data_IF_647179148656
#
_entry.id   IF_647179148656
#
_cell.length_a   1.000
_cell.length_b   1.000
_cell.length_c   1.000
_cell.angle_alpha   90.00
_cell.angle_beta   90.00
_cell.angle_gamma   90.00
#
_symmetry.space_group_name_H-M   'P 1'
#
loop_
_entity.id
_entity.type
_entity.pdbx_description
1 polymer ?
#
# COMPACT_ATOMS: atom_id res chain seq x y z
N UNK A 1 23.52 -71.42 6.46
CA UNK A 1 24.13 -70.78 7.72
C UNK A 1 24.47 -69.48 6.37
N UNK A 2 23.38 -68.49 6.97
CA UNK A 2 22.72 -67.39 7.91
C UNK A 2 21.60 -66.81 7.73
N UNK A 3 20.33 -67.02 8.12
CA UNK A 3 19.39 -66.23 7.98
C UNK A 3 19.44 -64.81 8.76
N UNK A 4 18.89 -63.80 7.73
CA UNK A 4 19.25 -62.25 8.47
C UNK A 4 17.60 -61.69 8.35
N UNK A 5 16.64 -62.37 9.15
CA UNK A 5 15.13 -61.91 8.98
C UNK A 5 14.96 -59.96 8.75
N UNK A 6 15.12 -59.62 7.86
CA UNK A 6 13.92 -58.15 8.07
C UNK A 6 12.79 -57.69 8.34
N UNK A 7 12.40 -56.83 9.35
CA UNK A 7 11.29 -56.59 10.08
C UNK A 7 10.90 -55.63 9.59
N UNK A 8 9.63 -55.61 8.49
CA UNK A 8 8.81 -54.66 8.52
C UNK A 8 7.73 -54.01 9.20
N UNK A 9 8.53 -53.01 9.93
CA UNK A 9 7.33 -52.06 10.96
C UNK A 9 6.68 -50.80 9.94
N UNK A 10 5.14 -51.43 9.54
CA UNK A 10 4.74 -50.11 9.18
C UNK A 10 3.89 -49.44 10.04
N UNK A 11 4.04 -47.98 9.97
CA UNK A 11 3.08 -47.13 10.83
C UNK A 11 2.88 -46.08 9.75
N UNK A 12 1.45 -46.06 9.84
CA UNK A 12 0.66 -45.56 8.93
C UNK A 12 0.38 -44.04 9.81
N UNK A 13 0.78 -43.26 10.02
CA UNK A 13 0.22 -41.79 10.68
C UNK A 13 -0.43 -41.00 9.41
N UNK A 14 -1.41 -41.18 9.56
CA UNK A 14 -2.69 -40.34 8.58
C UNK A 14 -2.94 -39.13 9.70
N UNK A 15 -2.16 -37.98 9.00
CA UNK A 15 -2.32 -36.92 9.28
C UNK A 15 -3.30 -36.46 8.70
N UNK A 16 -4.93 -36.18 9.73
CA UNK A 16 -5.98 -35.21 8.80
C UNK A 16 -5.39 -33.53 8.57
N UNK A 17 -5.21 -33.52 7.42
CA UNK A 17 -5.57 -32.13 6.89
C UNK A 17 -7.19 -31.80 7.08
N UNK A 18 -7.07 -30.84 8.20
CA UNK A 18 -7.92 -30.02 8.73
C UNK A 18 -7.84 -28.50 7.69
N UNK A 19 -8.67 -28.97 6.60
CA UNK A 19 -8.99 -27.10 6.03
C UNK A 19 -8.85 -25.98 6.64
N UNK A 20 -8.45 -25.31 6.36
CA UNK A 20 -8.76 -24.00 7.39
C UNK A 20 -10.19 -23.36 7.10
N UNK A 21 -10.75 -23.55 8.27
CA UNK A 21 -12.49 -22.28 8.22
C UNK A 21 -12.21 -21.21 7.44
N UNK A 22 -13.10 -20.72 6.84
CA UNK A 22 -13.21 -19.25 6.67
C UNK A 22 -12.96 -18.45 7.33
N UNK A 23 -12.21 -17.49 7.98
CA UNK A 23 -12.21 -16.87 8.40
C UNK A 23 -12.86 -15.37 7.65
N UNK A 24 -13.31 -14.56 8.12
CA UNK A 24 -13.87 -13.19 7.73
C UNK A 24 -12.80 -12.59 7.54
N UNK A 25 -11.75 -12.20 6.16
CA UNK A 25 -11.12 -11.57 5.99
C UNK A 25 -10.84 -10.49 6.59
N UNK A 26 -11.81 -9.47 7.21
CA UNK A 26 -11.85 -8.43 8.07
C UNK A 26 -11.74 -8.45 10.03
N UNK A 27 -11.89 -10.58 9.78
CA UNK A 27 -11.74 -10.44 11.47
C UNK A 27 -10.04 -11.49 11.38
N UNK A 28 -9.22 -11.09 10.50
CA UNK A 28 -7.66 -11.88 10.53
C UNK A 28 -6.79 -10.61 10.62
N UNK A 29 -6.07 -10.45 11.83
CA UNK A 29 -5.42 -9.80 12.61
C UNK A 29 -5.11 -8.26 11.12
N UNK A 30 -4.49 -7.45 12.29
CA UNK A 30 -3.80 -5.75 11.03
C UNK A 30 -1.78 -6.38 10.74
N UNK A 31 -1.51 -6.06 9.65
CA UNK A 31 -0.28 -6.53 9.47
C UNK A 31 0.34 -6.62 10.79
N UNK A 32 1.53 -8.20 10.88
CA UNK A 32 2.17 -8.52 11.83
C UNK A 32 3.10 -7.74 11.88
N UNK A 33 4.40 -8.14 12.93
CA UNK A 33 5.95 -7.86 12.82
C UNK A 33 6.69 -7.73 11.72
N UNK A 34 6.16 -8.27 10.76
CA UNK A 34 7.22 -8.16 9.55
C UNK A 34 6.77 -6.79 8.62
N UNK A 35 5.50 -6.71 8.79
CA UNK A 35 4.83 -5.76 7.79
C UNK A 35 5.02 -6.24 6.19
N UNK A 36 5.56 -5.21 4.83
CA UNK A 36 5.73 -5.42 4.04
C UNK A 36 7.21 -5.48 3.31
N UNK A 37 7.59 -6.68 2.90
CA UNK A 37 8.87 -6.72 2.21
C UNK A 37 9.16 -6.75 0.63
N UNK A 38 9.95 -6.59 0.05
CA UNK A 38 10.42 -6.77 -1.35
C UNK A 38 11.78 -7.12 -1.00
N UNK A 39 11.87 -7.72 -2.29
CA UNK A 39 13.04 -8.70 -1.98
C UNK A 39 13.93 -9.23 -3.82
N UNK A 40 14.73 -8.17 -4.76
CA UNK A 40 15.19 -8.24 -5.77
C UNK A 40 13.96 -7.91 -6.37
N UNK A 41 13.22 -7.42 -6.21
CA UNK A 41 12.23 -7.04 -7.55
C UNK A 41 12.62 -6.81 -8.85
N UNK A 42 12.85 -7.06 -9.99
CA UNK A 42 13.04 -6.42 -11.19
C UNK A 42 11.20 -6.27 -11.91
N UNK A 43 11.24 -5.19 -12.44
CA UNK A 43 9.74 -4.51 -13.57
C UNK A 43 10.13 -4.75 -15.44
N UNK A 44 9.36 -5.16 -15.99
CA UNK A 44 9.64 -4.53 -16.95
C UNK A 44 7.79 -4.28 -17.57
N UNK A 45 7.70 -3.21 -18.60
CA UNK A 45 6.70 -3.24 -19.69
C UNK A 45 7.29 -4.03 -21.04
N UNK A 46 6.86 -4.99 -21.69
CA UNK A 46 7.47 -5.47 -22.86
C UNK A 46 8.73 -5.44 -22.92
N UNK A 47 9.49 -5.07 -23.93
CA UNK A 47 11.08 -5.41 -23.34
C UNK A 47 11.32 -3.98 -22.64
N UNK A 48 11.18 -3.38 -22.33
CA UNK A 48 11.51 -1.78 -21.34
C UNK A 48 11.97 -2.54 -19.88
N UNK A 49 12.90 -2.61 -19.17
CA UNK A 49 13.28 -2.88 -18.06
C UNK A 49 12.98 -1.18 -17.09
N UNK A 50 12.19 -1.27 -16.06
CA UNK A 50 11.53 0.21 -15.69
C UNK A 50 12.81 0.03 -14.17
N UNK A 51 12.08 -1.37 -13.16
CA UNK A 51 12.49 -1.33 -11.94
C UNK A 51 13.71 -2.56 -11.99
N UNK A 52 15.05 -1.91 -11.14
CA UNK A 52 15.65 -3.36 -10.82
C UNK A 52 16.48 -3.23 -9.46
N UNK A 53 16.49 -4.64 -9.12
CA UNK A 53 16.75 -5.13 -8.12
C UNK A 53 16.06 -4.60 -6.51
N UNK A 54 15.30 -4.06 -6.48
CA UNK A 54 14.61 -3.06 -5.80
C UNK A 54 14.18 -4.25 -4.49
N UNK A 55 14.80 -3.98 -3.05
CA UNK A 55 14.95 -4.66 -2.05
C UNK A 55 14.63 -3.77 -0.95
N UNK A 56 13.50 -3.84 -0.08
CA UNK A 56 13.08 -2.89 0.74
C UNK A 56 11.98 -3.44 1.55
N UNK A 57 12.55 -2.84 2.95
CA UNK A 57 11.09 -3.28 4.53
C UNK A 57 10.50 -2.16 4.26
N UNK A 58 9.59 -2.39 4.68
CA UNK A 58 8.41 -1.29 5.18
C UNK A 58 8.15 -2.43 6.76
N UNK A 59 8.23 -0.68 7.72
CA UNK A 59 7.91 -1.41 8.89
C UNK A 59 6.96 -1.05 9.23
N UNK A 60 5.71 -2.24 9.89
CA UNK A 60 4.60 -2.13 10.15
C UNK A 60 4.03 -0.87 10.78
N UNK A 61 3.04 -0.24 11.04
CA UNK A 61 2.93 0.84 11.60
C UNK A 61 3.37 2.25 11.27
N UNK A 62 4.09 2.29 10.41
CA UNK A 62 4.52 3.40 9.87
C UNK A 62 4.32 3.77 8.55
N UNK A 63 4.87 5.07 8.14
CA UNK A 63 5.04 5.84 7.19
C UNK A 63 6.55 5.52 6.04
N UNK A 64 6.50 4.54 5.15
CA UNK A 64 7.51 4.70 4.27
C UNK A 64 7.36 5.89 2.95
N UNK A 65 8.11 7.18 3.02
CA UNK A 65 8.13 7.86 1.60
C UNK A 65 9.08 6.97 1.14
N UNK A 66 8.45 7.34 -0.47
CA UNK A 66 9.07 6.58 -1.71
C UNK A 66 9.22 8.31 -2.37
N UNK A 67 10.64 8.62 -2.32
CA UNK A 67 11.09 9.72 -3.19
C UNK A 67 11.93 9.58 -3.82
N UNK A 68 12.34 10.37 -5.14
CA UNK A 68 12.60 10.38 -6.09
C UNK A 68 12.32 11.03 -7.31
N UNK A 69 13.51 11.52 -9.15
CA UNK A 69 12.50 12.04 -9.81
C UNK A 69 11.20 11.75 -10.66
N UNK A 70 10.93 12.34 -11.60
CA UNK A 70 9.50 11.87 -12.14
C UNK A 70 10.13 10.79 -13.19
N UNK A 71 9.30 9.65 -13.29
CA UNK A 71 9.86 8.71 -14.53
C UNK A 71 10.83 7.87 -13.94
N UNK A 72 11.29 7.58 -12.43
CA UNK A 72 12.15 6.58 -12.03
C UNK A 72 11.63 5.70 -11.38
N UNK A 73 10.11 5.20 -11.58
CA UNK A 73 9.55 3.61 -11.29
C UNK A 73 8.59 3.68 -10.24
N UNK A 74 8.71 4.95 -9.08
CA UNK A 74 8.10 4.95 -7.74
C UNK A 74 6.01 4.51 -7.95
N UNK A 75 5.92 4.95 -8.79
CA UNK A 75 4.29 4.52 -9.06
C UNK A 75 4.35 3.23 -9.44
N UNK A 76 5.01 2.89 -10.62
CA UNK A 76 5.43 1.12 -10.96
C UNK A 76 5.37 0.19 -9.78
N UNK A 77 7.15 0.13 -8.90
CA UNK A 77 6.83 0.15 -7.34
C UNK A 77 5.73 -0.39 -6.75
N UNK A 78 5.05 1.00 -6.70
CA UNK A 78 3.41 0.50 -5.96
C UNK A 78 2.46 -0.08 -6.39
N UNK A 79 2.72 -0.28 -8.00
CA UNK A 79 1.78 -1.11 -8.63
C UNK A 79 2.28 -2.33 -8.29
N UNK A 80 3.20 -2.92 -7.79
CA UNK A 80 3.82 -4.31 -7.76
C UNK A 80 3.35 -4.81 -6.35
N UNK A 81 3.42 -3.70 -5.34
CA UNK A 81 3.00 -4.01 -3.49
C UNK A 81 2.08 -4.50 -3.93
N UNK A 82 0.93 -3.87 -4.84
CA UNK A 82 -0.72 -5.10 -4.89
C UNK A 82 -0.96 -5.71 -6.04
N UNK A 83 -0.40 -5.97 -6.69
CA UNK A 83 -0.31 -6.70 -8.02
C UNK A 83 -1.27 -5.73 -9.09
N UNK A 84 -1.64 -4.88 -9.08
CA UNK A 84 -2.48 -3.85 -10.40
C UNK A 84 -1.18 -3.89 -11.11
N UNK A 85 0.35 -4.14 -11.39
CA UNK A 85 0.96 -3.91 -12.49
C UNK A 85 0.45 -5.14 -13.70
N UNK A 86 -0.01 -6.23 -13.35
CA UNK A 86 -0.92 -7.52 -14.19
C UNK A 86 -2.24 -6.95 -14.66
N UNK A 87 -2.72 -5.79 -14.58
CA UNK A 87 -3.46 -5.45 -15.41
C UNK A 87 -2.79 -4.28 -16.72
N UNK A 88 -1.28 -4.51 -16.91
CA UNK A 88 -0.63 -3.11 -17.44
C UNK A 88 -0.31 -4.55 -18.80
N UNK A 89 -0.54 -4.70 -20.08
CA UNK A 89 -0.52 -5.41 -21.10
C UNK A 89 1.40 -5.45 -21.35
N UNK A 90 1.89 -6.50 -20.85
CA UNK A 90 3.31 -6.74 -21.53
C UNK A 90 4.49 -6.38 -19.92
N UNK A 91 3.44 -6.18 -18.78
CA UNK A 91 3.94 -5.88 -17.90
C UNK A 91 4.86 -7.66 -17.22
N UNK A 92 5.74 -7.44 -16.68
CA UNK A 92 6.52 -8.95 -16.27
C UNK A 92 7.60 -8.20 -15.06
N UNK A 93 7.44 -9.01 -13.70
CA UNK A 93 7.93 -9.07 -12.74
C UNK A 93 8.50 -10.54 -12.46
N UNK A 94 9.60 -9.17 -11.85
CA UNK A 94 10.80 -11.29 -11.33
C UNK A 94 11.04 -10.32 -9.62
N UNK A 95 11.46 -11.52 -8.77
CA UNK A 95 11.63 -11.31 -7.15
C UNK A 95 10.43 -11.63 -6.94
N UNK A 96 10.51 -11.12 -4.82
CA UNK A 96 9.82 -11.49 -4.13
C UNK A 96 8.92 -10.59 -3.74
N UNK A 97 7.50 -10.43 -2.73
CA UNK A 97 6.62 -9.63 -2.33
C UNK A 97 6.50 -10.33 -1.12
N UNK A 98 6.60 -10.04 -0.04
CA UNK A 98 5.60 -10.38 1.24
C UNK A 98 4.80 -9.15 2.17
N UNK A 99 3.83 -9.81 2.29
CA UNK A 99 2.82 -9.29 3.24
C UNK A 99 2.71 -10.04 4.65
N UNK A 100 3.08 -9.52 5.63
CA UNK A 100 3.15 -10.18 7.19
C UNK A 100 3.88 -11.75 6.97
N UNK A 101 5.01 -11.69 6.14
CA UNK A 101 5.91 -12.55 6.41
C UNK A 101 5.23 -13.90 4.98
N UNK A 102 4.04 -13.62 4.06
CA UNK A 102 3.35 -14.40 3.46
C UNK A 102 3.74 -14.07 1.69
N UNK A 103 4.30 -14.69 0.93
CA UNK A 103 4.93 -14.12 0.00
C UNK A 103 3.30 -13.64 -1.04
N UNK A 104 2.75 -12.69 -1.94
CA UNK A 104 2.18 -11.91 -2.66
C UNK A 104 2.00 -13.06 -3.88
N UNK A 105 3.01 -13.59 -4.48
CA UNK A 105 3.26 -14.24 -5.73
C UNK A 105 3.06 -15.33 -6.12
N UNK A 106 3.37 -16.19 -4.45
CA UNK A 106 3.12 -17.38 -4.67
C UNK A 106 1.70 -18.39 -5.15
N UNK A 107 2.09 -19.68 -6.01
CA UNK A 107 1.08 -20.12 -6.58
C UNK A 107 -0.03 -20.35 -5.55
N UNK A 108 -1.20 -20.18 -5.81
CA UNK A 108 -2.82 -20.76 -5.21
C UNK A 108 -2.93 -19.43 -4.38
N UNK A 109 -2.07 -17.96 -4.26
CA UNK A 109 -2.73 -16.56 -3.54
C UNK A 109 -4.04 -16.10 -3.83
N UNK A 110 -5.13 -16.20 -2.84
CA UNK A 110 -5.96 -15.33 -3.53
C UNK A 110 -5.77 -13.83 -3.77
N UNK A 111 -5.54 -13.70 -5.12
CA UNK A 111 -5.24 -12.16 -5.54
C UNK A 111 -6.32 -11.50 -5.02
N UNK A 112 -7.75 -11.69 -4.80
CA UNK A 112 -8.88 -10.76 -4.11
C UNK A 112 -8.71 -10.67 -3.03
N UNK A 113 -8.45 -11.62 -2.07
CA UNK A 113 -8.59 -11.52 -0.80
C UNK A 113 -7.27 -10.72 -0.19
N UNK A 114 -6.03 -10.83 -1.06
CA UNK A 114 -4.95 -9.99 -0.92
C UNK A 114 -5.00 -8.60 -1.16
N UNK A 115 -5.44 -8.32 -2.38
CA UNK A 115 -5.92 -6.66 -2.52
C UNK A 115 -6.74 -5.99 -2.05
N UNK A 116 -7.71 -6.83 -0.83
CA UNK A 116 -8.38 -6.40 -0.35
C UNK A 116 -7.61 -6.00 1.34
N UNK A 117 -6.33 -6.42 1.77
CA UNK A 117 -5.07 -6.23 2.84
C UNK A 117 -4.31 -5.31 2.11
N UNK A 118 -4.44 -4.99 0.66
CA UNK A 118 -3.09 -3.62 0.50
C UNK A 118 -4.01 -2.62 -0.54
N UNK A 119 -5.09 -1.53 0.02
CA UNK A 119 -5.54 -0.56 -0.03
C UNK A 119 -4.82 0.54 -0.94
N UNK A 120 -5.70 1.46 -1.65
CA UNK A 120 -4.46 2.10 -2.59
C UNK A 120 -5.14 3.80 -2.99
N UNK A 121 -4.97 4.75 -2.49
CA UNK A 121 -5.38 6.23 -3.33
C UNK A 121 -4.31 6.56 -3.95
N UNK A 122 -5.25 6.87 -5.30
CA UNK A 122 -4.61 7.54 -6.28
C UNK A 122 -4.67 8.80 -6.61
N UNK A 123 -3.04 9.11 -7.33
CA UNK A 123 -3.21 10.63 -6.94
C UNK A 123 -4.04 11.85 -7.40
N UNK A 124 -5.09 11.56 -8.52
CA UNK A 124 -6.33 12.13 -8.47
C UNK A 124 -7.09 11.65 -8.08
N UNK A 125 -7.95 12.43 -7.11
CA UNK A 125 -8.99 11.62 -6.45
C UNK A 125 -10.38 11.02 -7.25
N UNK A 126 -10.59 9.87 -7.64
CA UNK A 126 -11.69 9.14 -8.13
C UNK A 126 -12.79 8.77 -7.31
N UNK A 127 -13.94 9.58 -6.71
CA UNK A 127 -15.16 9.09 -6.07
C UNK A 127 -15.88 8.72 -7.46
N UNK A 128 -16.96 7.66 -7.13
CA UNK A 128 -17.46 7.18 -7.99
C UNK A 128 -18.46 8.80 -7.87
N UNK A 129 -18.88 8.99 -9.03
CA UNK A 129 -19.53 10.82 -9.50
C UNK A 129 -21.36 9.76 -8.95
N UNK A 130 -21.82 8.53 -9.62
CA UNK A 130 -22.82 8.45 -9.72
C UNK A 130 -23.40 7.76 -8.33
N UNK A 131 -22.55 7.97 -7.43
CA UNK A 131 -22.78 7.33 -6.21
C UNK A 131 -22.42 8.57 -5.11
N UNK A 132 -23.43 8.17 -4.04
CA UNK A 132 -23.48 9.12 -2.76
C UNK A 132 -22.14 8.59 -1.92
N UNK A 133 -21.56 10.29 -0.61
CA UNK A 133 -20.74 10.15 0.19
C UNK A 133 -20.86 8.87 1.05
N UNK A 134 -21.82 8.16 1.06
CA UNK A 134 -22.05 7.36 2.04
C UNK A 134 -22.22 5.82 1.30
N UNK A 135 -22.04 6.03 -0.03
CA UNK A 135 -22.05 5.14 -0.89
C UNK A 135 -20.70 4.73 -1.73
N UNK A 136 -20.10 5.80 -1.78
CA UNK A 136 -18.99 5.77 -1.85
C UNK A 136 -17.80 5.05 -1.15
N UNK A 137 -17.77 5.40 0.45
CA UNK A 137 -17.31 4.43 1.50
C UNK A 137 -17.36 3.74 1.47
N UNK A 138 -19.13 2.76 1.53
CA UNK A 138 -19.41 1.40 1.13
C UNK A 138 -19.02 0.66 -0.09
N UNK A 139 -18.51 1.56 -0.79
CA UNK A 139 -18.65 0.45 -2.45
C UNK A 139 -17.67 -0.74 -2.23
N UNK A 140 -16.34 -1.00 -1.16
CA UNK A 140 -15.60 -1.49 -1.54
C UNK A 140 -16.00 -2.60 -1.15
N UNK A 141 -16.78 -2.82 -0.03
CA UNK A 141 -17.94 -4.13 1.18
C UNK A 141 -18.69 -4.51 0.08
N UNK A 142 -19.48 -3.74 -0.68
CA UNK A 142 -20.88 -4.19 -1.60
C UNK A 142 -19.30 -5.07 -3.01
N UNK A 143 -18.81 -4.78 -3.43
CA UNK A 143 -18.07 -5.09 -4.54
C UNK A 143 -17.45 -6.50 -4.33
N UNK A 144 -16.85 -6.75 -3.15
CA UNK A 144 -16.29 -7.69 -2.18
C UNK A 144 -17.16 -8.76 -1.72
N UNK A 145 -18.24 -8.38 -1.33
CA UNK A 145 -19.65 -9.26 -0.53
C UNK A 145 -19.53 -8.97 0.65
N UNK A 146 -18.90 -8.18 1.40
CA UNK A 146 -18.32 -8.17 2.94
C UNK A 146 -19.85 -7.66 3.64
N UNK A 147 -20.42 -8.80 4.26
CA UNK A 147 -21.05 -8.20 5.38
C UNK A 147 -20.92 -7.16 6.56
N UNK A 148 -21.63 -6.07 7.13
CA UNK A 148 -21.17 -5.26 8.26
C UNK A 148 -22.39 -5.88 8.95
N UNK A 149 -22.63 -5.48 9.89
CA UNK A 149 -23.44 -5.63 10.93
C UNK A 149 -23.84 -4.36 11.07
N UNK A 150 -23.22 -3.11 11.27
CA UNK A 150 -23.50 -2.06 11.34
C UNK A 150 -23.11 -1.25 10.38
N UNK A 151 -23.69 -0.29 9.20
CA UNK A 151 -23.02 0.17 8.74
C UNK A 151 -22.63 1.31 8.38
N UNK A 152 -23.76 2.49 9.47
CA UNK A 152 -23.81 3.36 9.83
C UNK A 152 -22.77 3.85 11.14
N UNK A 153 -22.47 2.89 11.47
CA UNK A 153 -21.11 3.04 12.84
C UNK A 153 -20.14 3.18 12.01
N UNK A 154 -19.39 1.99 11.01
CA UNK A 154 -18.49 2.05 10.21
C UNK A 154 -18.59 2.93 8.93
N UNK A 155 -18.89 3.61 8.72
CA UNK A 155 -19.25 4.78 8.14
C UNK A 155 -18.76 6.14 8.57
N UNK A 156 -19.23 6.49 9.39
CA UNK A 156 -18.70 7.00 10.48
C UNK A 156 -17.25 7.15 10.72
N UNK A 157 -17.06 6.15 11.51
CA UNK A 157 -15.64 5.94 11.57
C UNK A 157 -14.47 5.51 10.44
N UNK A 158 -14.71 5.44 9.81
CA UNK A 158 -14.07 5.58 8.44
C UNK A 158 -14.12 7.05 7.86
N UNK A 159 -15.07 7.80 7.54
CA UNK A 159 -15.15 9.54 7.72
C UNK A 159 -14.17 10.07 8.78
N UNK A 160 -14.65 9.93 9.73
CA UNK A 160 -13.66 10.48 10.87
C UNK A 160 -11.93 9.87 10.90
N UNK A 161 -11.69 8.72 10.47
CA UNK A 161 -10.55 8.53 10.74
C UNK A 161 -10.03 9.29 9.01
N UNK A 162 -10.83 9.43 8.15
CA UNK A 162 -10.05 10.52 6.87
C UNK A 162 -10.47 11.70 7.19
N UNK A 163 -10.52 12.84 8.27
CA UNK A 163 -10.73 13.91 8.64
C UNK A 163 -11.51 14.35 8.01
N UNK A 164 -12.75 13.83 7.49
CA UNK A 164 -13.77 14.34 6.57
C UNK A 164 -14.93 14.38 7.37
N UNK A 165 -15.46 13.43 8.50
CA UNK A 165 -17.01 13.13 9.35
C UNK A 165 -17.57 14.42 9.30
N UNK A 166 -16.32 15.54 10.22
CA UNK A 166 -17.32 17.29 10.78
C UNK A 166 -18.16 18.01 9.10
N UNK A 167 -17.36 17.26 8.14
CA UNK A 167 -17.95 18.33 6.86
C UNK A 167 -18.94 17.95 6.20
N UNK A 168 -19.27 16.34 6.54
CA UNK A 168 -20.34 15.91 5.36
C UNK A 168 -21.32 15.18 6.06
N UNK A 169 -21.28 14.38 7.18
CA UNK A 169 -22.27 14.09 8.41
C UNK A 169 -24.03 14.56 7.82
N UNK A 170 -23.89 15.81 7.58
CA UNK A 170 -25.41 15.97 7.63
C UNK A 170 -26.19 16.04 6.04
N UNK A 171 -24.70 15.61 5.31
CA UNK A 171 -24.97 15.87 3.74
C UNK A 171 -24.71 14.15 3.19
N UNK A 172 -24.63 13.13 3.62
CA UNK A 172 -24.13 11.91 3.52
C UNK A 172 -24.80 11.29 1.88
N UNK A 173 -26.26 11.37 1.52
CA UNK A 173 -26.86 11.50 0.48
C UNK A 173 -26.22 12.20 -0.81
N UNK A 174 -25.53 13.47 -0.63
CA UNK A 174 -24.97 14.29 -1.37
C UNK A 174 -24.37 13.25 -2.35
N UNK A 175 -24.16 13.62 -3.51
CA UNK A 175 -23.03 12.75 -4.61
C UNK A 175 -21.76 13.33 -4.38
N UNK A 176 -21.17 11.99 -4.50
CA UNK A 176 -18.74 12.55 -4.12
C UNK A 176 -18.56 13.16 -4.97
N UNK A 177 -18.94 13.24 -5.97
CA UNK A 177 -18.63 14.61 -7.10
C UNK A 177 -18.67 15.94 -7.05
N UNK A 178 -19.62 16.30 -5.80
CA UNK A 178 -19.82 17.54 -5.59
C UNK A 178 -19.08 18.23 -4.51
N UNK A 179 -17.94 17.30 -3.93
CA UNK A 179 -17.14 17.67 -2.64
C UNK A 179 -15.95 18.27 -3.52
N UNK A 180 -14.96 19.34 -2.72
CA UNK A 180 -13.75 19.57 -3.27
C UNK A 180 -12.75 18.82 -3.26
N UNK A 181 -11.71 19.14 -4.33
CA UNK A 181 -10.59 18.41 -4.59
C UNK A 181 -10.00 17.75 -3.30
N UNK A 182 -9.61 18.27 -2.01
CA UNK A 182 -9.36 17.73 -0.94
C UNK A 182 -10.43 17.19 -0.16
N UNK A 183 -11.73 17.35 -0.25
CA UNK A 183 -12.83 16.26 0.24
C UNK A 183 -12.77 15.20 -0.52
N UNK A 184 -12.52 15.24 -1.44
CA UNK A 184 -12.77 14.01 -2.67
C UNK A 184 -11.41 12.92 -2.47
N UNK A 185 -10.38 13.45 -1.93
CA UNK A 185 -8.98 12.81 -1.94
C UNK A 185 -9.60 11.77 -0.31
N UNK A 186 -9.62 12.72 0.54
CA UNK A 186 -9.97 12.35 1.89
C UNK A 186 -11.20 11.59 1.78
N UNK A 187 -12.44 11.54 0.83
CA UNK A 187 -13.47 10.58 0.66
C UNK A 187 -12.92 9.29 0.35
N UNK A 188 -12.33 9.37 -0.61
CA UNK A 188 -11.12 8.30 -1.61
C UNK A 188 -10.35 7.54 -0.34
N UNK A 189 -9.88 8.28 0.62
CA UNK A 189 -9.17 7.31 1.78
C UNK A 189 -9.86 6.81 2.70
N UNK A 190 -11.62 7.09 3.00
CA UNK A 190 -12.17 6.64 3.74
C UNK A 190 -13.15 5.27 2.93
N UNK A 191 -13.33 5.47 1.99
CA UNK A 191 -13.73 4.16 0.72
C UNK A 191 -12.12 3.21 1.07
N UNK A 192 -11.25 3.33 1.00
CA UNK A 192 -10.04 2.11 0.97
C UNK A 192 -10.03 1.60 2.34
N UNK A 193 -9.98 2.73 3.75
CA UNK A 193 -10.68 2.19 5.18
C UNK A 193 -11.49 1.22 5.51
N UNK A 194 -12.96 1.37 4.51
CA UNK A 194 -13.95 0.11 5.41
C UNK A 194 -13.70 -0.69 4.72
N UNK A 195 -13.23 -1.26 4.05
CA UNK A 195 -12.41 -2.64 4.09
C UNK A 195 -11.64 -3.38 4.70
N UNK A 196 -10.82 -2.36 5.85
CA UNK A 196 -9.90 -2.69 6.77
C UNK A 196 -8.70 -3.05 6.66
N UNK A 197 -8.04 -2.61 5.64
CA UNK A 197 -7.17 -2.68 5.15
C UNK A 197 -5.56 -2.76 6.19
N UNK A 198 -4.29 -3.51 5.80
CA UNK A 198 -3.46 -3.70 6.52
C UNK A 198 -2.40 -2.49 5.80
N UNK A 199 -2.80 -2.70 4.59
CA UNK A 199 -1.61 -1.33 4.04
C UNK A 199 -2.28 -0.46 3.50
N UNK A 200 -1.88 0.47 3.36
CA UNK A 200 -2.52 1.96 2.43
C UNK A 200 -1.27 2.64 1.66
N UNK A 201 -1.26 2.24 0.44
CA UNK A 201 -0.33 2.73 -0.91
C UNK A 201 -1.47 3.95 -1.32
N UNK A 202 -0.33 5.44 -1.42
CA UNK A 202 -0.73 6.25 -1.97
C UNK A 202 -0.01 6.87 -2.62
N UNK A 203 -0.74 7.30 -4.01
CA UNK A 203 0.20 7.69 -5.20
C UNK A 203 0.13 8.95 -5.11
N UNK A 204 1.08 10.26 -4.94
CA UNK A 204 1.35 10.94 -4.75
C UNK A 204 -0.74 11.94 -4.44
N UNK A 205 -0.77 11.47 -3.34
CA UNK A 205 -1.94 12.23 -2.77
C UNK A 205 -2.63 13.75 -2.53
N UNK A 206 -1.60 14.26 -2.64
CA UNK A 206 -1.17 16.21 -2.47
C UNK A 206 -1.20 16.79 -3.54
N UNK A 207 -0.97 16.08 -4.65
CA UNK A 207 -0.06 16.55 -6.15
C UNK A 207 -1.00 17.90 -6.63
N UNK A 208 -2.77 17.76 -6.46
CA UNK A 208 -3.47 18.07 -6.63
C UNK A 208 -4.58 19.16 -6.37
N UNK A 209 -3.60 18.94 -4.88
CA UNK A 209 -4.87 19.63 -3.54
C UNK A 209 -3.94 21.26 -3.39
N UNK A 210 -4.99 22.12 -3.05
CA UNK A 210 -4.31 23.41 -2.16
C UNK A 210 -3.69 23.24 -1.27
N UNK A 211 -2.93 23.90 -0.39
CA UNK A 211 -2.11 23.72 0.91
C UNK A 211 -2.88 23.32 1.95
N UNK A 212 -4.11 24.20 2.10
CA UNK A 212 -4.83 24.01 3.70
C UNK A 212 -5.52 22.53 3.56
N UNK A 213 -5.80 22.21 2.09
CA UNK A 213 -6.49 20.67 1.88
C UNK A 213 -5.18 19.29 2.28
N UNK A 214 -4.15 20.19 1.78
CA UNK A 214 -2.74 19.14 1.56
C UNK A 214 -2.13 19.09 3.01
N UNK A 215 -2.74 19.45 4.10
CA UNK A 215 -1.89 19.47 5.19
C UNK A 215 -3.19 18.71 6.07
N UNK A 216 -4.55 18.62 6.31
CA UNK A 216 -5.60 17.78 6.62
C UNK A 216 -5.31 16.38 5.98
N UNK A 217 -4.69 16.27 4.82
CA UNK A 217 -4.32 14.42 4.05
C UNK A 217 -3.12 14.34 5.15
N UNK A 218 -2.39 15.34 5.28
CA UNK A 218 -0.51 14.98 5.76
C UNK A 218 -1.09 14.54 7.29
N UNK A 219 -1.63 14.80 7.73
CA UNK A 219 -2.89 15.03 9.46
C UNK A 219 -3.24 13.59 9.31
N UNK A 220 -4.25 13.43 8.11
CA UNK A 220 -4.67 11.63 7.85
C UNK A 220 -4.16 10.95 8.14
N UNK A 221 -2.97 11.07 6.79
CA UNK A 221 -2.09 10.03 6.97
C UNK A 221 -0.81 9.77 8.48
N UNK A 222 -0.53 10.90 9.01
CA UNK A 222 0.35 10.45 10.67
C UNK A 222 -0.27 9.92 11.50
N UNK A 223 -1.73 10.32 11.69
CA UNK A 223 -3.14 9.70 12.25
C UNK A 223 -2.86 7.82 11.85
N UNK A 224 -3.31 7.78 10.68
CA UNK A 224 -3.37 6.29 9.92
C UNK A 224 -2.36 5.73 10.24
N UNK A 225 -1.19 5.96 10.69
CA UNK A 225 0.21 5.17 10.47
C UNK A 225 0.66 4.38 12.36
N UNK A 226 -0.98 4.98 13.01
CA UNK A 226 -0.51 4.31 14.34
C UNK A 226 -1.25 3.18 14.36
N UNK A 227 -1.59 2.53 13.91
CA UNK A 227 -2.07 1.04 13.54
C UNK A 227 -2.33 0.95 11.72
N UNK A 228 -1.58 1.60 10.79
CA UNK A 228 -1.63 1.22 9.62
C UNK A 228 -0.47 1.03 8.60
N UNK A 229 0.23 0.33 7.92
CA UNK A 229 1.69 0.29 7.70
C UNK A 229 0.85 1.42 6.13
N UNK A 230 1.56 2.41 6.03
CA UNK A 230 1.82 3.63 4.84
C UNK A 230 2.98 3.66 3.93
N UNK A 231 2.44 3.42 2.64
CA UNK A 231 3.75 3.66 1.24
C UNK A 231 3.15 4.68 0.61
N UNK A 232 4.01 6.29 0.78
CA UNK A 232 3.46 7.08 -0.06
C UNK A 232 4.19 7.59 -0.73
N UNK A 233 4.06 7.44 -2.23
CA UNK A 233 4.80 7.77 -3.21
C UNK A 233 4.80 9.71 -3.19
N UNK A 234 5.63 10.74 -3.31
CA UNK A 234 5.96 12.03 -3.03
C UNK A 234 6.81 12.38 -3.77
N UNK A 235 6.68 13.81 -4.46
CA UNK A 235 7.67 14.57 -4.89
C UNK A 235 8.06 15.68 -4.54
N UNK A 236 7.34 16.12 -3.38
CA UNK A 236 7.32 17.25 -2.61
C UNK A 236 8.30 16.59 -1.27
N UNK A 237 9.68 17.09 -1.27
CA UNK A 237 10.23 16.94 -0.13
C UNK A 237 10.16 17.39 1.22
N UNK A 238 9.16 18.81 1.44
CA UNK A 238 8.74 19.05 2.61
C UNK A 238 7.64 17.68 2.89
N UNK A 239 7.08 17.66 2.35
CA UNK A 239 6.00 16.55 2.37
C UNK A 239 6.15 15.10 3.35
N UNK A 240 8.12 14.58 2.08
CA UNK A 240 7.96 13.33 2.49
C UNK A 240 8.67 13.63 4.50
N UNK A 241 9.84 14.74 4.23
CA UNK A 241 9.76 14.69 5.59
C UNK A 241 8.57 14.94 6.49
N UNK A 242 7.82 15.78 6.46
CA UNK A 242 6.53 15.50 7.52
C UNK A 242 6.06 14.61 8.15
N UNK A 243 5.58 13.66 6.71
CA UNK A 243 4.64 12.76 7.06
C UNK A 243 5.53 11.22 7.01
N UNK A 244 6.44 11.33 6.97
CA UNK A 244 7.12 9.95 6.49
C UNK A 244 8.28 9.20 7.84
N UNK A 245 8.33 8.32 8.71
CA UNK A 245 9.03 7.92 9.10
C UNK A 245 10.65 7.12 8.53
N UNK A 246 10.48 6.26 7.59
CA UNK A 246 11.27 6.13 6.69
C UNK A 246 11.51 6.60 4.91
N UNK A 247 12.29 6.54 4.79
CA UNK A 247 12.30 7.05 3.14
C UNK A 247 13.45 6.35 2.31
N UNK A 248 12.92 6.12 1.12
CA UNK A 248 13.42 5.28 0.32
C UNK A 248 14.09 6.55 -0.96
N UNK A 249 15.13 6.16 -1.29
CA UNK A 249 15.51 7.36 -2.80
C UNK A 249 15.84 6.91 -3.74
N UNK A 250 14.70 6.83 -4.47
CA UNK A 250 14.80 6.09 -6.34
C UNK A 250 15.57 7.34 -7.33
N UNK A 251 16.15 6.52 -8.01
CA UNK A 251 17.10 7.38 -8.99
C UNK A 251 16.61 6.22 -10.33
N UNK A 252 16.59 6.91 -11.49
CA UNK A 252 16.83 6.00 -12.92
C UNK A 252 17.84 7.07 -13.55
N UNK A 253 19.29 6.76 -13.79
CA UNK A 253 20.39 7.51 -14.50
C UNK A 253 20.68 6.63 -15.72
N UNK A 254 19.26 7.24 -16.87
CA UNK A 254 19.45 6.02 -18.30
C UNK A 254 19.35 4.54 -18.12
N UNK A 255 19.00 4.13 -17.38
CA UNK A 255 18.39 2.91 -17.36
C UNK A 255 17.19 2.78 -16.15
N UNK A 256 16.79 1.32 -15.92
CA UNK A 256 16.09 1.04 -15.15
C UNK A 256 15.98 1.90 -13.27
N UNK A 257 15.08 2.11 -13.03
CA UNK A 257 15.17 2.89 -11.73
C UNK A 257 15.62 1.79 -10.47
N UNK A 258 16.59 2.19 -9.56
CA UNK A 258 17.20 1.10 -8.85
C UNK A 258 16.56 2.21 -7.06
N UNK A 259 16.55 1.49 -6.09
CA UNK A 259 16.83 2.49 -4.77
C UNK A 259 18.21 3.01 -4.97
N UNK A 260 18.96 3.49 -4.27
CA UNK A 260 19.94 4.51 -3.87
C UNK A 260 20.35 4.24 -2.64
N UNK A 261 19.23 4.25 -2.14
CA UNK A 261 19.23 5.08 -0.23
C UNK A 261 17.92 4.82 -0.01
N UNK A 262 18.15 3.86 1.36
CA UNK A 262 16.71 3.60 2.04
C UNK A 262 17.40 3.71 3.24
N UNK A 263 16.56 4.68 4.18
CA UNK A 263 17.06 5.07 6.13
C UNK A 263 15.55 5.62 6.37
N UNK A 264 15.64 5.55 7.72
CA UNK A 264 14.66 6.70 8.62
C UNK A 264 14.68 8.42 7.89
N UNK A 265 13.52 8.99 7.90
CA UNK A 265 13.65 10.15 7.08
C UNK A 265 14.47 11.05 7.93
N UNK A 266 15.06 11.48 9.11
CA UNK A 266 15.28 11.85 9.68
C UNK A 266 16.82 11.91 9.15
N UNK A 267 17.70 10.69 8.63
CA UNK A 267 18.72 10.11 8.04
C UNK A 267 18.98 11.10 7.02
N UNK A 268 17.85 10.56 5.80
CA UNK A 268 18.18 10.61 4.60
C UNK A 268 18.24 12.50 4.31
N UNK A 269 17.26 13.37 5.20
CA UNK A 269 17.26 14.40 5.13
C UNK A 269 17.93 15.55 6.04
N UNK A 270 18.64 14.74 6.90
CA UNK A 270 20.13 15.67 7.59
C UNK A 270 21.86 14.75 7.05
N UNK A 271 21.72 13.68 7.11
CA UNK A 271 23.19 13.25 6.57
C UNK A 271 22.90 11.64 5.60
N UNK A 272 22.38 12.23 4.75
CA UNK A 272 22.44 11.02 3.69
C UNK A 272 24.07 10.71 3.54
N UNK A 273 24.26 9.55 3.46
CA UNK A 273 25.13 8.56 2.82
C UNK A 273 25.83 8.71 0.96
N UNK A 274 24.56 8.86 0.69
CA UNK A 274 25.03 8.76 -1.20
C UNK A 274 25.12 10.47 -1.36
N UNK A 275 26.03 10.66 -2.01
CA UNK A 275 25.86 12.01 -2.40
C UNK A 275 24.71 12.71 -3.51
N UNK A 276 24.46 11.42 -4.42
CA UNK A 276 23.28 11.91 -5.14
C UNK A 276 21.75 12.19 -4.12
N UNK A 277 21.66 10.92 -3.17
CA UNK A 277 20.46 11.80 -1.94
C UNK A 277 21.02 12.77 -1.57
N UNK A 278 22.15 13.33 -1.27
CA UNK A 278 22.19 14.80 -0.22
C UNK A 278 21.95 15.71 -1.98
N UNK A 279 21.98 15.70 -2.72
CA UNK A 279 21.85 16.61 -4.17
C UNK A 279 20.40 16.44 -4.28
N UNK A 280 19.97 15.62 -4.31
CA UNK A 280 18.52 15.10 -4.34
C UNK A 280 17.39 15.95 -3.27
N UNK A 281 17.74 15.78 -2.42
CA UNK A 281 17.37 16.40 -0.93
C UNK A 281 17.42 17.81 -0.27
N UNK A 282 18.08 18.76 -1.08
CA UNK A 282 18.76 19.82 -1.18
C UNK A 282 18.28 20.81 -2.38
N UNK A 283 17.76 19.77 -3.37
CA UNK A 283 17.19 20.63 -4.60
C UNK A 283 17.94 20.95 -5.79
N UNK A 284 19.23 20.67 -5.44
CA UNK A 284 20.73 20.93 -6.55
C UNK A 284 20.45 19.39 -7.95
N UNK A 285 19.42 18.67 -7.68
CA UNK A 285 19.03 17.98 -9.09
C UNK A 285 18.81 18.47 -9.99
N UNK A 286 19.32 18.63 -11.13
CA UNK A 286 18.65 19.23 -12.00
C UNK A 286 19.55 18.53 -13.45
#
# INVERSE_FOLDING_TARGET
MDDATIQTGSNMNTDAHSSPQGGNPLDEGRVGINGLQTKGVHVWFNKHHVLEDISLDFPANSVTGLIGPSGCGKSTFLRVLNRMHEFIPGAAMAGEVFLDGKEIYAPGVDVTAMRLKVGRVFQKPNPFPSMTIGQNVLAGLKLANIKVKDKDSLLEECLTRAGLWKEVKDRLKTSGGSLSGGQQQRLCIARALAVKPDVLLMDEPCSALDPASTLKVEETVVQLSSDMTIVIVTHNMQQAARVSDHCAFFLSDGGPGVIVEADRTSVIFSTPSDPRTADYVQGRFG
#
